data_IF_412537487785
#
_entry.id   IF_412537487785
#
_cell.length_a   1.000
_cell.length_b   1.000
_cell.length_c   1.000
_cell.angle_alpha   90.00
_cell.angle_beta   90.00
_cell.angle_gamma   90.00
#
_symmetry.space_group_name_H-M   'P 1'
#
loop_
_entity.id
_entity.type
_entity.pdbx_description
1 polymer ?
#
# COMPACT_ATOMS: atom_id res chain seq x y z
N UNK A 1 -10.01 -6.54 43.63
CA UNK A 1 -10.31 -7.83 42.98
C UNK A 1 -9.45 -8.87 43.35
N UNK A 2 -8.00 -8.87 42.28
CA UNK A 2 -7.55 -10.46 43.24
C UNK A 2 -7.37 -10.11 44.52
N UNK A 3 -7.22 -9.38 45.22
CA UNK A 3 -7.24 -9.12 46.49
C UNK A 3 -8.19 -9.96 47.05
N UNK A 4 -9.52 -9.00 46.58
CA UNK A 4 -11.14 -9.42 47.23
C UNK A 4 -11.56 -11.03 47.18
N UNK A 5 -11.01 -11.34 45.84
CA UNK A 5 -11.75 -12.91 45.74
C UNK A 5 -10.66 -13.65 46.19
N UNK A 6 -9.33 -13.55 46.23
CA UNK A 6 -8.02 -14.44 46.69
C UNK A 6 -7.65 -15.07 45.76
N UNK A 7 -7.86 -15.00 44.80
CA UNK A 7 -7.03 -15.42 43.26
C UNK A 7 -6.40 -14.77 42.99
N UNK A 8 -5.16 -15.51 42.43
CA UNK A 8 -4.02 -14.52 41.60
C UNK A 8 -4.28 -14.72 40.16
N UNK A 9 -5.41 -15.87 39.85
CA UNK A 9 -5.37 -15.82 38.45
C UNK A 9 -6.47 -15.08 37.43
N UNK A 10 -6.92 -14.41 38.08
CA UNK A 10 -7.47 -13.39 37.41
C UNK A 10 -7.00 -12.22 36.51
N UNK A 11 -7.33 -12.22 35.12
CA UNK A 11 -6.53 -11.35 34.25
C UNK A 11 -7.27 -10.33 33.94
N UNK A 12 -6.77 -9.22 33.55
CA UNK A 12 -7.76 -8.13 32.82
C UNK A 12 -7.16 -7.91 31.16
N UNK A 13 -8.27 -8.58 30.09
CA UNK A 13 -8.16 -9.03 28.92
C UNK A 13 -8.96 -7.99 27.82
N UNK A 14 -8.48 -7.20 27.21
CA UNK A 14 -9.13 -6.36 25.87
C UNK A 14 -9.76 -7.20 24.85
N UNK A 15 -11.39 -7.26 24.98
CA UNK A 15 -11.65 -7.87 23.74
C UNK A 15 -12.41 -6.91 23.03
N UNK A 16 -12.40 -7.01 21.14
CA UNK A 16 -12.75 -6.20 20.97
C UNK A 16 -13.92 -5.85 20.41
N UNK A 17 -15.02 -6.53 20.96
CA UNK A 17 -16.74 -6.57 20.84
C UNK A 17 -17.31 -5.74 22.77
N UNK A 18 -16.43 -6.11 23.34
CA UNK A 18 -16.81 -5.50 25.24
C UNK A 18 -15.69 -4.79 25.28
N UNK A 19 -14.65 -4.77 25.06
CA UNK A 19 -13.81 -3.46 25.93
C UNK A 19 -12.90 -4.39 26.72
N UNK A 20 -12.38 -3.85 27.60
CA UNK A 20 -11.55 -4.27 28.75
C UNK A 20 -12.99 -5.09 29.92
N UNK A 21 -12.24 -6.70 29.75
CA UNK A 21 -13.03 -7.05 31.01
C UNK A 21 -11.80 -8.27 31.82
N UNK A 22 -12.76 -8.86 32.87
CA UNK A 22 -11.82 -9.78 34.06
C UNK A 22 -12.14 -10.97 33.22
N UNK A 23 -11.06 -11.72 32.98
CA UNK A 23 -11.28 -13.42 32.87
C UNK A 23 -10.98 -14.13 33.98
N UNK A 24 -11.08 -14.99 34.32
CA UNK A 24 -11.02 -16.50 35.38
C UNK A 24 -11.67 -17.94 34.09
N UNK A 25 -11.00 -18.59 35.22
CA UNK A 25 -11.20 -20.03 34.42
C UNK A 25 -12.61 -20.41 35.11
N UNK A 26 -13.24 -21.80 34.20
CA UNK A 26 -14.51 -21.96 34.70
C UNK A 26 -14.25 -22.82 35.87
N UNK A 27 -13.22 -23.49 36.11
CA UNK A 27 -12.83 -23.30 37.91
C UNK A 27 -13.07 -22.86 39.03
N UNK A 28 -13.14 -21.60 38.36
CA UNK A 28 -13.05 -20.12 39.44
C UNK A 28 -13.86 -19.65 39.38
N UNK A 29 -15.48 -20.44 38.62
CA UNK A 29 -16.54 -19.32 38.24
C UNK A 29 -17.23 -18.91 39.84
N UNK A 30 -17.66 -20.01 40.97
CA UNK A 30 -18.39 -20.05 41.71
C UNK A 30 -17.64 -18.60 43.08
N UNK A 31 -16.62 -18.20 42.50
CA UNK A 31 -15.97 -16.83 43.57
C UNK A 31 -16.39 -15.51 42.71
N UNK A 32 -16.99 -15.91 41.73
CA UNK A 32 -17.82 -14.51 41.09
C UNK A 32 -19.25 -14.98 41.60
N UNK A 33 -19.67 -15.90 40.84
CA UNK A 33 -21.40 -16.25 41.09
C UNK A 33 -21.65 -15.68 42.60
N UNK A 34 -23.16 -14.94 42.88
CA UNK A 34 -23.43 -14.20 43.79
C UNK A 34 -23.02 -13.26 44.41
N UNK A 35 -21.68 -12.34 44.29
CA UNK A 35 -20.81 -11.80 44.71
C UNK A 35 -21.51 -10.25 44.62
N UNK A 36 -22.01 -9.70 45.43
CA UNK A 36 -22.36 -8.16 45.15
C UNK A 36 -21.59 -7.51 44.44
N UNK A 37 -21.70 -6.46 43.35
CA UNK A 37 -20.37 -6.11 42.78
C UNK A 37 -19.80 -6.30 41.80
N UNK A 38 -19.53 -7.42 41.30
CA UNK A 38 -19.54 -7.88 40.43
C UNK A 38 -20.33 -8.38 39.06
N UNK A 39 -19.99 -7.77 37.73
CA UNK A 39 -21.21 -8.22 36.80
C UNK A 39 -20.66 -9.27 35.89
N UNK A 40 -21.26 -10.32 35.85
CA UNK A 40 -20.76 -11.43 34.40
C UNK A 40 -21.53 -10.77 33.04
N UNK A 41 -20.58 -10.67 31.98
CA UNK A 41 -21.02 -10.43 30.83
C UNK A 41 -21.19 -12.15 29.76
N UNK A 42 -20.67 -12.70 29.84
CA UNK A 42 -20.13 -13.76 29.11
C UNK A 42 -19.66 -15.12 29.78
N UNK A 43 -20.47 -16.07 29.56
CA UNK A 43 -19.82 -17.44 29.91
C UNK A 43 -19.12 -18.36 28.93
N UNK A 44 -18.23 -18.96 28.22
CA UNK A 44 -17.88 -19.83 28.09
C UNK A 44 -16.84 -21.22 27.98
N UNK A 45 -16.82 -21.55 27.39
CA UNK A 45 -16.14 -23.01 27.64
C UNK A 45 -14.76 -22.80 27.87
N UNK A 46 -14.02 -21.37 27.65
CA UNK A 46 -12.84 -21.05 27.52
C UNK A 46 -13.13 -20.52 28.99
N UNK A 47 -13.61 -19.85 29.70
CA UNK A 47 -13.52 -19.21 30.91
C UNK A 47 -14.91 -18.38 31.08
N UNK A 48 -15.21 -17.49 32.02
CA UNK A 48 -16.01 -16.40 32.59
C UNK A 48 -15.52 -15.41 32.53
N UNK A 49 -16.52 -14.20 32.10
CA UNK A 49 -15.53 -12.68 31.43
C UNK A 49 -16.72 -11.88 32.74
N UNK A 50 -15.95 -11.47 33.36
CA UNK A 50 -17.27 -10.40 34.24
C UNK A 50 -16.06 -8.51 34.42
N UNK A 51 -17.26 -7.67 34.96
CA UNK A 51 -16.52 -6.33 35.49
C UNK A 51 -17.35 -5.79 36.22
N UNK A 52 -16.20 -5.46 37.34
CA UNK A 52 -16.53 -4.30 38.10
C UNK A 52 -17.01 -2.86 37.72
N UNK A 53 -18.58 -2.64 38.70
CA UNK A 53 -19.09 -1.31 38.45
C UNK A 53 -17.61 -0.11 37.84
N UNK A 54 -17.03 -0.13 38.42
CA UNK A 54 -15.41 1.28 37.91
C UNK A 54 -15.10 0.94 37.21
N UNK A 55 -14.85 -0.36 36.69
CA UNK A 55 -14.19 -1.29 35.53
C UNK A 55 -15.14 -1.01 34.46
N UNK A 56 -16.42 -1.14 34.21
CA UNK A 56 -17.86 -0.69 33.22
C UNK A 56 -17.68 0.63 32.97
N UNK A 57 -17.46 1.86 33.89
CA UNK A 57 -17.78 2.99 33.77
C UNK A 57 -16.32 3.73 33.13
N UNK A 58 -14.93 3.05 33.20
CA UNK A 58 -13.63 3.45 32.63
C UNK A 58 -13.84 2.91 31.44
N UNK A 59 -14.52 1.55 30.76
CA UNK A 59 -14.26 0.85 30.19
C UNK A 59 -15.42 1.44 29.18
N UNK A 60 -16.38 2.20 29.34
CA UNK A 60 -17.43 3.04 28.81
C UNK A 60 -16.95 3.91 28.47
N UNK A 61 -16.18 4.99 29.24
CA UNK A 61 -15.38 6.05 28.63
C UNK A 61 -14.10 5.42 27.56
N UNK A 62 -13.56 5.02 27.77
CA UNK A 62 -12.44 4.49 26.71
C UNK A 62 -13.17 3.90 25.72
N UNK A 63 -13.90 3.00 25.21
CA UNK A 63 -14.70 3.49 24.06
C UNK A 63 -15.61 4.26 23.44
N UNK A 64 -15.75 5.27 24.07
CA UNK A 64 -15.88 5.99 23.24
C UNK A 64 -15.10 7.21 22.95
N UNK A 65 -14.20 7.10 23.34
CA UNK A 65 -12.81 7.88 23.53
C UNK A 65 -12.15 7.48 22.42
N UNK A 66 -11.74 6.24 22.46
CA UNK A 66 -11.49 5.16 21.01
C UNK A 66 -12.01 5.54 19.73
N UNK A 67 -13.47 5.09 19.88
CA UNK A 67 -14.17 5.56 18.54
C UNK A 67 -14.15 7.41 18.36
N UNK A 68 -14.13 8.23 19.05
CA UNK A 68 -13.76 9.65 18.57
C UNK A 68 -12.48 9.47 17.91
N UNK A 69 -11.43 8.75 18.93
CA UNK A 69 -10.08 8.94 17.80
C UNK A 69 -10.20 8.10 16.59
N UNK A 70 -10.58 7.51 16.42
CA UNK A 70 -10.58 6.57 15.23
C UNK A 70 -11.15 7.26 14.40
N UNK A 71 -12.68 7.68 14.32
CA UNK A 71 -13.09 8.95 13.83
C UNK A 71 -12.42 10.16 13.44
N UNK A 72 -11.64 10.97 13.89
CA UNK A 72 -10.49 11.64 13.89
C UNK A 72 -9.24 11.36 13.17
N UNK A 73 -8.71 10.27 13.54
CA UNK A 73 -7.77 9.57 12.65
C UNK A 73 -8.34 9.35 10.50
N UNK A 74 -9.66 8.80 10.66
CA UNK A 74 -9.97 8.57 9.68
C UNK A 74 -10.09 9.47 8.57
N UNK A 75 -10.89 10.70 8.94
CA UNK A 75 -10.65 12.61 8.66
C UNK A 75 -9.56 12.87 7.80
N UNK A 76 -7.99 12.76 8.86
CA UNK A 76 -6.69 12.92 8.86
C UNK A 76 -6.10 12.40 7.83
N UNK A 77 -6.53 10.86 7.76
CA UNK A 77 -6.04 9.95 6.61
C UNK A 77 -6.75 10.50 4.99
N UNK A 78 -8.32 10.38 5.39
CA UNK A 78 -8.74 10.82 3.75
C UNK A 78 -8.08 12.17 3.22
N UNK A 79 -8.13 13.39 4.20
CA UNK A 79 -7.44 14.55 3.82
C UNK A 79 -6.09 14.61 3.41
N UNK A 80 -4.89 13.36 3.98
CA UNK A 80 -3.82 13.16 3.26
C UNK A 80 -4.04 12.51 2.13
N UNK A 81 -4.97 11.60 1.70
CA UNK A 81 -4.95 11.10 0.49
C UNK A 81 -5.48 11.77 -0.33
N UNK A 82 -6.58 12.91 -0.07
CA UNK A 82 -6.55 13.54 -1.03
C UNK A 82 -5.54 15.04 -1.77
N UNK A 83 -4.64 15.28 -0.60
CA UNK A 83 -3.70 16.32 -0.65
C UNK A 83 -2.69 15.35 -1.74
N UNK A 84 -2.80 14.10 -1.76
CA UNK A 84 -1.53 13.35 -2.50
C UNK A 84 -2.57 12.83 -3.59
N UNK A 85 -3.70 13.08 -3.82
CA UNK A 85 -4.04 12.88 -5.29
C UNK A 85 -4.12 13.72 -6.39
N UNK A 86 -3.77 14.98 -5.59
CA UNK A 86 -3.38 16.07 -6.63
C UNK A 86 -2.11 15.95 -6.89
N UNK A 87 -0.89 15.24 -6.45
CA UNK A 87 0.12 14.80 -7.23
C UNK A 87 0.02 14.33 -8.16
N UNK A 88 -0.67 13.38 -8.51
CA UNK A 88 -0.97 12.07 -9.14
C UNK A 88 -0.48 12.29 -10.84
N UNK A 89 -1.05 13.74 -10.99
CA UNK A 89 -1.16 14.35 -12.69
C UNK A 89 0.64 14.38 -13.08
N UNK A 90 1.46 15.24 -12.55
CA UNK A 90 2.56 15.87 -12.51
C UNK A 90 3.09 14.42 -12.51
N UNK A 91 3.28 13.18 -11.63
CA UNK A 91 4.04 12.54 -11.44
C UNK A 91 3.67 11.26 -12.31
N UNK A 92 3.01 11.41 -12.88
CA UNK A 92 2.79 10.31 -14.16
C UNK A 92 2.94 10.76 -15.47
N UNK A 93 2.63 12.16 -15.52
CA UNK A 93 3.16 12.66 -17.08
C UNK A 93 5.01 12.60 -16.84
N UNK A 94 5.82 12.88 -15.77
CA UNK A 94 7.18 12.26 -15.78
C UNK A 94 7.40 11.00 -15.97
N UNK A 95 6.99 9.89 -14.58
CA UNK A 95 6.95 9.35 -15.29
C UNK A 95 7.05 8.47 -16.47
N UNK A 96 5.66 8.25 -17.41
CA UNK A 96 5.42 8.33 -18.54
C UNK A 96 6.63 8.82 -19.78
N UNK A 97 7.30 9.66 -19.11
CA UNK A 97 8.33 10.57 -20.16
C UNK A 97 9.65 9.76 -19.90
N UNK A 98 9.95 9.90 -18.55
CA UNK A 98 11.11 9.29 -18.06
C UNK A 98 11.10 7.52 -18.98
N UNK A 99 10.36 6.73 -18.64
CA UNK A 99 9.86 5.51 -19.14
C UNK A 99 10.14 5.70 -20.70
N UNK A 100 9.45 6.12 -21.29
CA UNK A 100 9.87 6.32 -22.36
C UNK A 100 11.28 6.49 -23.03
N UNK A 101 11.94 7.39 -22.92
CA UNK A 101 13.34 7.90 -22.87
C UNK A 101 14.37 6.75 -22.37
N UNK A 102 13.86 5.72 -21.73
CA UNK A 102 14.64 5.20 -20.81
C UNK A 102 14.62 3.78 -21.86
N UNK A 103 13.55 3.41 -22.68
CA UNK A 103 13.59 2.58 -22.73
C UNK A 103 14.03 2.79 -24.59
N UNK A 104 13.91 3.78 -25.09
CA UNK A 104 14.73 4.15 -26.51
C UNK A 104 16.36 4.12 -26.52
N UNK A 105 16.56 4.87 -24.85
CA UNK A 105 17.87 4.32 -24.89
C UNK A 105 18.59 2.68 -24.44
N UNK A 106 17.87 2.25 -23.91
CA UNK A 106 18.04 0.79 -24.14
C UNK A 106 18.01 -0.06 -25.00
N UNK A 107 17.10 0.45 -25.93
CA UNK A 107 16.90 0.04 -27.34
C UNK A 107 18.11 0.59 -27.89
N UNK A 108 18.80 1.70 -28.12
CA UNK A 108 19.77 2.15 -28.62
C UNK A 108 21.28 1.83 -27.96
N UNK A 109 21.37 1.12 -26.96
CA UNK A 109 22.21 0.63 -26.41
C UNK A 109 22.41 -0.76 -26.82
N UNK A 110 21.26 -2.15 -26.35
CA UNK A 110 21.04 -3.27 -26.22
C UNK A 110 21.23 -3.93 -27.75
N UNK A 111 21.15 -3.15 -28.76
CA UNK A 111 21.24 -3.34 -30.18
C UNK A 111 22.91 -3.88 -31.35
N UNK A 112 22.49 -4.87 -31.66
CA UNK A 112 24.65 -5.29 -31.70
C UNK A 112 25.04 -4.48 -32.41
N UNK A 113 24.59 -3.62 -33.27
CA UNK A 113 25.49 -1.87 -33.21
C UNK A 113 24.54 -0.79 -32.84
N UNK A 114 25.30 -0.01 -31.99
CA UNK A 114 24.48 0.96 -31.27
C UNK A 114 23.93 1.85 -31.99
N UNK A 115 22.32 2.15 -31.81
CA UNK A 115 22.09 3.63 -32.78
C UNK A 115 22.82 4.79 -32.63
N UNK A 116 22.31 5.17 -33.91
CA UNK A 116 22.86 6.52 -34.05
C UNK A 116 21.67 7.98 -33.88
N UNK A 117 22.45 8.94 -33.43
CA UNK A 117 21.42 10.34 -32.85
C UNK A 117 21.02 10.66 -34.44
N UNK A 118 19.76 10.95 -35.16
CA UNK A 118 19.63 11.33 -36.34
C UNK A 118 19.35 12.73 -36.62
N UNK A 119 20.32 13.46 -37.73
CA UNK A 119 20.46 15.23 -38.04
C UNK A 119 19.01 15.40 -38.54
N UNK A 120 17.93 16.06 -37.28
CA UNK A 120 16.88 16.47 -38.31
C UNK A 120 17.22 17.91 -39.10
N UNK A 121 16.36 17.72 -40.39
CA UNK A 121 16.19 18.70 -40.80
C UNK A 121 14.86 19.46 -40.84
N UNK A 122 14.74 20.78 -41.54
CA UNK A 122 13.28 21.36 -41.34
C UNK A 122 12.46 20.49 -42.51
N UNK A 123 11.51 20.81 -42.35
CA UNK A 123 9.90 20.59 -43.33
C UNK A 123 9.94 20.89 -44.07
N UNK A 124 10.76 20.34 -45.44
CA UNK A 124 10.80 21.17 -47.30
C UNK A 124 12.26 21.11 -47.10
N UNK A 125 13.39 20.28 -46.31
CA UNK A 125 14.62 20.49 -47.10
C UNK A 125 14.04 18.62 -48.30
N UNK A 126 15.07 19.00 -49.12
CA UNK A 126 15.07 17.88 -50.36
C UNK A 126 15.74 16.81 -50.68
N UNK A 127 16.17 15.92 -49.27
CA UNK A 127 16.78 14.88 -49.28
C UNK A 127 16.75 14.07 -47.99
N UNK A 128 16.35 12.99 -48.04
CA UNK A 128 16.72 12.27 -46.64
C UNK A 128 17.97 11.28 -47.01
N UNK A 129 19.02 11.19 -46.21
CA UNK A 129 20.49 10.31 -46.15
C UNK A 129 20.28 9.40 -45.43
N UNK A 130 20.56 7.93 -45.59
CA UNK A 130 20.46 6.84 -44.41
C UNK A 130 21.89 6.29 -45.11
N UNK A 131 22.75 6.38 -43.89
CA UNK A 131 24.22 5.14 -44.77
C UNK A 131 23.96 3.94 -43.95
N UNK A 132 24.40 3.25 -44.58
CA UNK A 132 24.45 1.76 -43.99
C UNK A 132 23.42 1.34 -42.71
N UNK A 133 22.16 1.75 -43.27
CA UNK A 133 21.00 1.73 -42.48
C UNK A 133 20.90 0.02 -42.79
N UNK A 134 19.69 0.01 -41.27
CA UNK A 134 20.08 -1.69 -41.07
C UNK A 134 18.02 -2.04 -40.18
N UNK A 135 17.60 -2.66 -40.79
CA UNK A 135 16.39 -2.69 -40.78
C UNK A 135 16.21 -3.08 -38.86
N UNK A 136 15.14 -2.89 -38.29
CA UNK A 136 15.78 -2.76 -36.58
C UNK A 136 15.19 -3.75 -36.03
N UNK A 137 13.87 -4.36 -36.46
CA UNK A 137 13.58 -5.90 -36.01
C UNK A 137 14.40 -7.02 -36.58
N UNK A 138 14.76 -7.01 -37.72
CA UNK A 138 15.42 -7.99 -38.96
C UNK A 138 16.70 -8.08 -38.83
N UNK A 139 17.65 -7.36 -38.10
CA UNK A 139 18.76 -7.46 -37.92
C UNK A 139 18.86 -8.20 -36.56
N UNK A 140 18.27 -8.18 -35.75
CA UNK A 140 17.89 -9.32 -34.38
C UNK A 140 17.86 -10.51 -34.52
N UNK A 141 16.91 -10.84 -35.34
CA UNK A 141 16.94 -12.02 -36.11
C UNK A 141 17.74 -12.87 -37.26
N UNK A 142 18.29 -12.48 -37.83
CA UNK A 142 19.57 -12.66 -38.85
C UNK A 142 20.69 -12.56 -38.57
N UNK A 143 22.14 -13.64 -38.30
CA UNK A 143 22.98 -13.37 -37.50
C UNK A 143 23.88 -12.39 -38.33
N UNK A 144 23.88 -11.97 -39.90
CA UNK A 144 24.82 -11.45 -40.35
C UNK A 144 23.76 -10.43 -41.62
N UNK A 145 23.56 -9.56 -41.02
CA UNK A 145 22.65 -8.63 -41.96
C UNK A 145 23.37 -7.68 -42.43
N UNK A 146 23.15 -7.17 -43.89
CA UNK A 146 23.84 -6.60 -44.64
C UNK A 146 23.22 -5.44 -44.78
N UNK A 147 24.21 -4.05 -44.18
CA UNK A 147 23.26 -2.94 -44.26
C UNK A 147 23.41 -2.14 -45.87
N UNK A 148 22.37 -1.13 -45.76
CA UNK A 148 22.21 -0.30 -47.36
C UNK A 148 22.27 0.80 -46.96
N UNK A 149 22.66 1.61 -48.23
CA UNK A 149 22.76 3.10 -48.14
C UNK A 149 21.16 3.70 -49.40
N UNK A 150 20.75 4.23 -48.68
CA UNK A 150 19.28 4.89 -48.72
C UNK A 150 19.34 6.36 -49.25
N UNK A 151 19.23 6.84 -50.05
CA UNK A 151 18.92 8.53 -50.37
C UNK A 151 17.57 8.50 -51.30
N UNK A 152 16.93 9.47 -51.10
CA UNK A 152 16.00 10.46 -51.80
C UNK A 152 16.71 11.80 -52.15
N UNK A 153 15.95 12.23 -53.02
CA UNK A 153 15.72 13.59 -53.36
C UNK A 153 14.49 13.90 -53.62
N UNK A 154 13.89 14.93 -53.19
CA UNK A 154 12.09 15.40 -53.53
C UNK A 154 12.58 16.37 -54.50
N UNK A 155 12.20 16.31 -55.84
CA UNK A 155 12.08 17.48 -56.04
C UNK A 155 10.42 18.42 -56.11
N UNK A 156 10.55 19.55 -56.04
CA UNK A 156 9.28 20.41 -56.17
C UNK A 156 9.55 20.62 -57.77
#
# INVERSE_FOLDING_TARGET
VKNDLGISSVKLEFFEKIGFAFRLTLKEEHYVRNKKGYITIDTRSSGVRFQTANLKENNERYCNLRKDYEEKQKNIVDQMVDVSASYIKPLRLLGAWIDAAMSLCHAALSSSKTYVRPKLREKGENHIVLKQCRHPYIENSVPNYIPNDVTFYFHY
#
